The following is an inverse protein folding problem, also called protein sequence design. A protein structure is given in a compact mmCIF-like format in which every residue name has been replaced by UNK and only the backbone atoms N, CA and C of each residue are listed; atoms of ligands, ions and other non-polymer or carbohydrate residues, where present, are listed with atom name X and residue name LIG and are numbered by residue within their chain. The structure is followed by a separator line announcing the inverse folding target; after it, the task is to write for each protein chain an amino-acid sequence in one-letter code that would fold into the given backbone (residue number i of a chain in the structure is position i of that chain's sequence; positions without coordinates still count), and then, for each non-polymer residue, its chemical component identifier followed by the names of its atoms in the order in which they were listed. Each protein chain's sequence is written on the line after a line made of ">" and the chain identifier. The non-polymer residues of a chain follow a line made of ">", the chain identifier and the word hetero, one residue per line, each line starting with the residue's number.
data_IF_298624065129
#
_entry.id   IF_298624065129
#
_cell.length_a   1.000
_cell.length_b   1.000
_cell.length_c   1.000
_cell.angle_alpha   90.00
_cell.angle_beta   90.00
_cell.angle_gamma   90.00
#
_symmetry.space_group_name_H-M   'P 1'
#
loop_
_entity.id
_entity.type
_entity.pdbx_description
1 polymer ?
#
# COMPACT_ATOMS: atom_id res chain seq x y z
N UNK A 1 -12.21 -3.12 4.48
CA UNK A 1 -11.40 -2.93 3.68
C UNK A 1 -10.77 -3.48 4.17
N UNK A 2 -9.48 -3.99 3.23
CA UNK A 2 -7.58 -4.27 3.56
C UNK A 2 -7.27 -3.16 2.63
N UNK A 3 -6.18 -2.72 3.62
CA UNK A 3 -4.91 -1.80 2.25
C UNK A 3 -3.84 -2.56 3.44
N UNK A 4 -2.90 -3.06 2.16
CA UNK A 4 -1.75 -3.78 2.37
C UNK A 4 -0.17 -2.77 1.92
N UNK A 5 0.74 -2.82 2.84
CA UNK A 5 1.35 -1.89 2.25
C UNK A 5 2.88 -3.02 2.49
N UNK A 6 3.37 -3.48 1.18
CA UNK A 6 4.28 -4.07 0.97
C UNK A 6 5.68 -2.87 1.02
N UNK A 7 6.60 -3.31 1.39
CA UNK A 7 7.74 -2.51 1.58
C UNK A 7 8.97 -3.12 2.67
N UNK A 8 10.52 -2.52 2.73
CA UNK A 8 11.67 -2.75 3.46
C UNK A 8 12.03 -1.92 4.29
N UNK A 9 12.84 -2.07 4.80
CA UNK A 9 13.55 -1.44 5.84
C UNK A 9 14.57 -0.55 5.26
N UNK A 10 15.22 -0.79 3.98
CA UNK A 10 15.76 -0.26 3.29
C UNK A 10 15.02 0.86 2.38
N UNK A 11 15.32 2.37 2.02
CA UNK A 11 14.43 2.79 0.96
C UNK A 11 14.57 2.58 -0.33
N UNK A 12 13.77 2.31 -1.26
CA UNK A 12 13.77 2.09 -2.51
C UNK A 12 14.86 2.74 -3.33
N UNK A 13 15.87 2.06 -3.67
CA UNK A 13 17.02 3.06 -4.81
C UNK A 13 16.54 3.69 -5.74
N UNK A 14 15.51 2.56 -6.27
CA UNK A 14 14.87 3.81 -7.80
C UNK A 14 13.71 5.01 -7.43
N UNK A 15 13.54 5.22 -6.38
CA UNK A 15 12.22 5.94 -5.86
C UNK A 15 13.39 6.93 -4.54
N UNK A 16 13.92 7.87 -6.00
CA UNK A 16 14.64 8.72 -4.74
C UNK A 16 13.92 10.12 -4.40
N UNK A 17 14.06 10.35 -3.30
CA UNK A 17 13.12 11.36 -2.43
C UNK A 17 11.65 11.10 -2.12
N UNK A 18 11.28 10.35 -2.68
CA UNK A 18 10.09 9.46 -1.74
C UNK A 18 10.19 9.10 -0.17
N UNK A 19 9.19 8.81 0.45
CA UNK A 19 9.05 8.72 1.82
C UNK A 19 9.18 7.40 1.76
N UNK A 20 9.73 6.63 2.94
CA UNK A 20 9.92 5.29 3.11
C UNK A 20 8.60 4.51 3.32
N UNK A 21 8.53 3.06 3.25
CA UNK A 21 7.50 2.42 3.61
C UNK A 21 6.84 2.27 4.90
N UNK A 22 7.67 2.39 5.67
CA UNK A 22 7.22 2.57 7.36
C UNK A 22 6.64 3.96 7.10
N UNK A 23 6.98 4.84 7.04
CA UNK A 23 6.66 6.89 6.95
C UNK A 23 5.10 6.39 6.05
N UNK A 24 5.05 5.77 5.12
CA UNK A 24 3.81 5.79 4.08
C UNK A 24 3.00 4.73 4.76
N UNK A 25 3.05 4.09 5.56
CA UNK A 25 2.44 2.56 5.82
C UNK A 25 1.41 3.75 7.08
N UNK A 26 2.33 4.51 8.11
CA UNK A 26 2.07 5.30 9.32
C UNK A 26 1.18 6.42 8.85
N UNK A 27 1.62 6.95 7.87
CA UNK A 27 0.93 8.57 7.31
C UNK A 27 -0.74 7.88 6.45
N UNK A 28 -0.58 6.34 6.08
CA UNK A 28 -2.33 6.02 5.38
C UNK A 28 -2.88 5.57 6.40
N UNK A 29 -2.02 4.89 7.40
CA UNK A 29 -3.14 4.95 8.41
C UNK A 29 -3.71 5.63 9.26
N UNK A 30 -3.18 6.84 10.12
CA UNK A 30 -2.99 8.27 10.00
C UNK A 30 -4.59 8.79 9.56
N UNK A 31 -4.10 9.09 8.19
CA UNK A 31 -5.13 9.83 7.38
C UNK A 31 -6.50 9.25 6.84
N UNK A 32 -6.18 7.83 7.00
CA UNK A 32 -7.54 7.21 5.95
C UNK A 32 -8.58 6.98 7.39
N UNK A 33 -7.68 6.35 8.48
CA UNK A 33 -8.87 6.49 9.31
C UNK A 33 -8.94 7.55 9.89
N UNK A 34 -8.56 8.90 9.94
CA UNK A 34 -9.83 9.99 10.15
C UNK A 34 -10.63 10.35 9.32
N UNK A 35 -10.58 10.10 8.47
CA UNK A 35 -11.18 10.63 6.73
C UNK A 35 -12.43 9.57 6.95
N UNK A 36 -12.33 8.14 6.86
CA UNK A 36 -13.13 7.42 6.80
C UNK A 36 -13.95 6.28 7.76
N UNK A 37 -15.43 6.24 7.73
CA UNK A 37 -15.61 6.15 9.45
C UNK A 37 -16.03 4.06 8.94
N UNK A 38 -15.82 3.94 8.26
CA UNK A 38 -15.65 2.06 7.72
C UNK A 38 -14.32 1.59 8.27
N UNK A 39 -14.79 -0.11 8.26
CA UNK A 39 -13.40 -0.54 9.20
C UNK A 39 -12.39 -0.50 7.99
N UNK A 40 -11.22 -0.36 8.07
CA UNK A 40 -10.16 -0.26 7.63
C UNK A 40 -8.65 -1.09 7.94
N UNK A 41 -8.56 -2.00 7.74
CA UNK A 41 -7.78 -3.26 7.87
C UNK A 41 -6.41 -2.46 7.67
N UNK A 42 -5.17 -2.68 8.16
CA UNK A 42 -3.81 -2.26 7.62
C UNK A 42 -2.83 -3.20 8.39
N UNK A 43 -2.14 -3.68 6.98
CA UNK A 43 -1.05 -4.54 7.27
C UNK A 43 0.01 -4.10 6.49
N UNK A 44 0.93 -3.97 7.08
CA UNK A 44 2.33 -3.91 6.81
C UNK A 44 3.70 -5.49 6.11
N UNK A 45 3.73 -5.41 4.96
CA UNK A 45 4.52 -6.62 5.00
C UNK A 45 5.64 -6.37 4.33
N UNK A 46 6.47 -6.99 5.41
CA UNK A 46 8.29 -6.77 4.68
C UNK A 46 8.37 -8.02 3.90
N UNK A 47 8.52 -7.32 2.30
CA UNK A 47 8.49 -8.08 1.44
C UNK A 47 9.80 -8.79 1.56
N UNK A 48 11.10 -8.40 2.03
CA UNK A 48 12.29 -9.47 1.82
C UNK A 48 12.38 -10.03 3.28
N UNK A 49 12.10 -10.16 3.73
CA UNK A 49 11.97 -11.27 5.18
C UNK A 49 10.70 -12.21 5.34
N UNK A 50 9.84 -11.82 4.18
CA UNK A 50 8.32 -12.77 3.62
C UNK A 50 8.43 -14.03 3.67
N UNK A 51 8.25 -14.81 4.62
CA UNK A 51 8.49 -16.07 4.68
C UNK A 51 6.86 -17.00 3.69
N UNK A 52 6.21 -16.76 3.73
CA UNK A 52 5.46 -16.83 2.41
C UNK A 52 5.52 -15.81 1.43
N UNK A 53 5.43 -16.14 0.01
CA UNK A 53 5.57 -16.13 -1.13
C UNK A 53 4.66 -16.17 -1.94
N UNK A 54 3.86 -15.25 -1.81
CA UNK A 54 2.69 -14.38 -2.53
C UNK A 54 3.21 -13.78 -3.81
N UNK A 55 2.45 -13.67 -4.72
CA UNK A 55 3.08 -13.08 -6.19
C UNK A 55 3.60 -11.49 -6.05
N UNK A 56 2.88 -10.87 -4.98
CA UNK A 56 3.27 -9.21 -5.01
C UNK A 56 4.55 -9.60 -4.68
N UNK A 57 5.47 -10.47 -3.16
CA UNK A 57 6.53 -10.74 -2.48
C UNK A 57 7.51 -10.84 -4.16
N UNK A 58 6.72 -12.00 -4.86
CA UNK A 58 7.78 -12.34 -6.04
C UNK A 58 7.69 -10.75 -7.12
N UNK A 59 6.96 -10.39 -7.70
CA UNK A 59 6.98 -9.15 -8.64
C UNK A 59 8.00 -8.41 -8.13
N UNK A 60 8.05 -7.84 -6.49
CA UNK A 60 9.18 -7.18 -5.89
C UNK A 60 10.48 -7.41 -6.20
N UNK A 61 10.56 -8.81 -5.41
CA UNK A 61 12.13 -9.52 -5.65
C UNK A 61 12.32 -8.95 -6.94
N UNK A 62 11.44 -9.16 -8.38
CA UNK A 62 11.99 -9.29 -9.54
C UNK A 62 11.86 -8.33 -10.03
N UNK A 63 11.70 -7.35 -9.18
CA UNK A 63 11.89 -5.92 -9.83
C UNK A 63 10.35 -5.23 -10.65
N UNK A 64 9.51 -6.15 -10.96
CA UNK A 64 8.57 -5.64 -11.74
C UNK A 64 7.59 -4.27 -11.37
N UNK A 65 7.97 -4.40 -9.71
CA UNK A 65 7.00 -3.44 -8.85
C UNK A 65 8.00 -2.62 -8.37
N UNK A 66 7.98 -1.19 -7.90
CA UNK A 66 8.55 -0.73 -6.78
C UNK A 66 8.18 -0.35 -5.38
N UNK A 67 8.67 0.01 -4.12
CA UNK A 67 8.23 -0.19 -3.16
C UNK A 67 8.33 1.52 -2.67
N UNK A 68 7.40 1.38 -1.50
CA UNK A 68 5.93 0.93 -0.68
C UNK A 68 5.32 0.39 -1.96
N UNK A 69 4.61 -0.29 -2.36
CA UNK A 69 3.79 -1.17 -3.17
C UNK A 69 2.22 -1.01 -2.11
N UNK A 70 1.93 0.07 -2.67
CA UNK A 70 0.21 -0.50 -1.83
C UNK A 70 -1.16 -0.96 -2.41
N UNK A 71 -1.74 -1.83 -1.75
CA UNK A 71 -2.99 -2.58 -2.20
C UNK A 71 -4.19 -2.60 -1.49
N UNK A 72 -5.16 -2.51 -2.21
CA UNK A 72 -6.29 -2.38 -1.88
C UNK A 72 -7.40 -3.45 -2.16
N UNK A 73 -7.99 -4.37 -0.80
CA UNK A 73 -8.39 -5.54 -1.45
C UNK A 73 -7.90 -6.18 -2.40
N UNK A 74 -6.71 -6.42 -2.20
CA UNK A 74 -5.62 -7.22 -3.20
C UNK A 74 -5.65 -6.60 -4.90
N UNK A 75 -5.96 -5.55 -4.96
CA UNK A 75 -5.41 -4.50 -5.70
C UNK A 75 -4.42 -3.57 -5.69
N UNK A 76 -3.50 -3.40 -6.84
CA UNK A 76 -2.68 -2.66 -6.68
C UNK A 76 -3.18 -1.36 -6.83
N UNK A 77 -2.55 0.04 -5.97
CA UNK A 77 -3.45 0.91 -6.24
C UNK A 77 -2.19 1.87 -6.53
N UNK A 78 -0.77 2.18 -5.77
CA UNK A 78 0.01 2.76 -6.22
C UNK A 78 1.42 2.22 -5.72
N UNK A 79 2.87 2.70 -6.13
CA UNK A 79 3.69 2.30 -6.05
C UNK A 79 4.93 3.38 -6.11
N UNK A 80 5.83 3.09 -4.95
CA UNK A 80 7.56 4.39 -4.72
C UNK A 80 6.53 5.70 -4.19
N UNK A 81 6.55 6.80 -5.41
CA UNK A 81 5.93 7.59 -4.34
C UNK A 81 4.01 7.74 -4.26
N UNK A 82 4.05 7.30 -3.33
CA UNK A 82 2.63 6.89 -3.36
C UNK A 82 1.80 8.43 -3.34
N UNK A 83 0.36 8.09 -3.75
CA UNK A 83 -0.32 9.19 -3.55
C UNK A 83 -1.89 9.16 -2.93
N UNK A 84 -1.90 10.20 -2.14
CA UNK A 84 -3.70 10.27 -1.19
C UNK A 84 -4.52 9.86 -1.98
N UNK A 85 -4.16 10.76 -3.19
CA UNK A 85 -5.12 10.99 -4.05
C UNK A 85 -6.07 9.74 -4.81
N UNK A 86 -5.03 9.00 -5.23
CA UNK A 86 -5.26 7.62 -5.82
C UNK A 86 -6.02 6.60 -4.93
N UNK A 87 -5.49 6.46 -3.68
CA UNK A 87 -5.71 5.45 -2.46
C UNK A 87 -7.23 5.85 -2.07
N UNK A 88 -7.67 7.16 -2.01
CA UNK A 88 -8.88 7.83 -1.59
C UNK A 88 -10.08 7.56 -2.78
N UNK A 89 -9.29 7.48 -3.78
CA UNK A 89 -9.93 7.69 -5.49
C UNK A 89 -10.49 6.23 -4.91
N UNK A 90 -9.76 5.40 -4.52
CA UNK A 90 -9.81 3.51 -4.72
C UNK A 90 -11.26 3.18 -3.78
N UNK A 91 -10.53 3.50 -2.74
CA UNK A 91 -11.57 3.61 -1.51
C UNK A 91 -13.22 4.59 -2.28
N UNK A 92 -13.22 5.40 -2.44
CA UNK A 92 -14.38 5.74 -2.78
C UNK A 92 -15.03 5.47 -3.64
N UNK A 93 -14.46 4.68 -4.77
CA UNK A 93 -14.87 3.83 -5.65
C UNK A 93 -15.87 2.48 -4.83
N UNK A 94 -14.73 1.98 -4.57
CA UNK A 94 -15.15 0.71 -3.76
C UNK A 94 -16.94 0.66 -2.88
N UNK A 95 -16.66 2.01 -2.15
CA UNK A 95 -17.42 2.64 -1.57
C UNK A 95 -18.98 2.58 -1.82
N UNK A 96 -18.93 3.28 -3.33
CA UNK A 96 -20.02 3.64 -3.95
C UNK A 96 -20.81 1.98 -4.76
N UNK A 97 -19.66 1.07 -4.67
CA UNK A 97 -20.37 0.02 -5.37
C UNK A 97 -20.49 -0.88 -4.68
N UNK A 98 -20.41 -0.89 -3.20
CA UNK A 98 -20.93 -1.39 -1.91
C UNK A 98 -22.44 -1.24 -1.51
N UNK A 99 -22.67 0.31 -2.25
CA UNK A 99 -23.76 1.13 -1.76
C UNK A 99 -25.25 0.91 -3.08
N UNK A 100 -24.91 -0.32 -4.00
CA UNK A 100 -25.40 0.12 -4.98
C UNK A 100 -26.05 -1.62 -5.24
#
# INVERSE_FOLDING_TARGET
>A
MEIKVYGAAVTCPSCVGAPSSEETFSWLQAVLGRKYETELTFVYVDFEQATTRDSWVDALKDDEYFYPLVLLDGEMIDEGYVQLKKVTRAIDLKLNQAAQ
#
